data_IF_449518089210
#
_entry.id   IF_449518089210
#
_cell.length_a   1.000
_cell.length_b   1.000
_cell.length_c   1.000
_cell.angle_alpha   90.00
_cell.angle_beta   90.00
_cell.angle_gamma   90.00
#
_symmetry.space_group_name_H-M   'P 1'
#
loop_
_entity.id
_entity.type
_entity.pdbx_description
1 polymer ?
#
# COMPACT_ATOMS: atom_id res chain seq x y z
N UNK A 1 -0.72 -12.05 19.58
CA UNK A 1 0.35 -11.54 20.15
C UNK A 1 1.25 -10.34 18.72
N UNK A 2 1.49 -9.82 18.95
CA UNK A 2 2.44 -9.08 16.95
C UNK A 2 3.51 -10.04 17.33
N UNK A 3 4.36 -10.74 18.47
CA UNK A 3 5.21 -11.25 18.30
C UNK A 3 5.52 -12.43 18.09
N UNK A 4 4.04 -13.11 17.20
CA UNK A 4 3.82 -14.26 15.99
C UNK A 4 3.56 -13.56 15.01
N UNK A 5 3.84 -12.46 14.76
CA UNK A 5 2.84 -11.91 13.56
C UNK A 5 4.68 -11.45 12.92
N UNK A 6 5.42 -10.98 12.93
CA UNK A 6 6.50 -10.79 12.37
C UNK A 6 7.82 -11.48 11.98
N UNK A 7 7.62 -12.89 12.72
CA UNK A 7 8.53 -13.98 12.33
C UNK A 7 7.50 -14.90 11.53
N UNK A 8 6.46 -14.71 11.03
CA UNK A 8 5.35 -15.22 10.09
C UNK A 8 5.88 -14.21 8.85
N UNK A 9 5.20 -12.90 9.03
CA UNK A 9 6.31 -12.44 8.08
C UNK A 9 7.47 -12.79 7.55
N UNK A 10 8.34 -13.24 7.68
CA UNK A 10 9.46 -13.10 7.61
C UNK A 10 9.98 -14.06 6.92
N UNK A 11 9.05 -15.40 7.22
CA UNK A 11 9.34 -16.65 6.78
C UNK A 11 8.10 -16.50 5.71
N UNK A 12 7.78 -15.22 4.97
CA UNK A 12 6.51 -15.32 4.04
C UNK A 12 5.21 -16.07 3.92
N UNK A 13 4.92 -16.39 5.45
CA UNK A 13 3.42 -17.04 5.87
C UNK A 13 2.30 -15.76 6.11
N UNK A 14 1.96 -15.43 5.22
CA UNK A 14 1.39 -14.00 5.21
C UNK A 14 -0.03 -14.21 5.91
N UNK A 15 -0.92 -15.30 5.23
CA UNK A 15 -1.83 -15.66 5.99
C UNK A 15 -2.17 -15.57 7.92
N UNK A 16 -0.76 -16.57 8.02
CA UNK A 16 -0.56 -16.73 9.40
C UNK A 16 0.10 -14.90 10.49
N UNK A 17 0.57 -14.43 9.61
CA UNK A 17 1.25 -13.05 9.95
C UNK A 17 -0.17 -11.77 9.77
N UNK A 18 -0.99 -11.96 8.39
CA UNK A 18 -2.62 -11.20 8.68
C UNK A 18 -2.91 -11.61 9.88
N UNK A 19 -3.14 -12.68 9.98
CA UNK A 19 -4.16 -13.52 11.21
C UNK A 19 -3.77 -12.76 12.52
N UNK A 20 -2.28 -13.08 13.02
CA UNK A 20 -1.65 -12.52 14.16
C UNK A 20 -1.90 -10.75 14.37
N UNK A 21 -1.70 -10.50 13.14
CA UNK A 21 -1.84 -8.42 13.18
C UNK A 21 -3.50 -8.32 13.52
N UNK A 22 -4.25 -8.83 12.98
CA UNK A 22 -5.57 -8.31 12.86
C UNK A 22 -6.08 -8.72 14.35
N UNK A 23 -5.86 -9.77 15.07
CA UNK A 23 -5.76 -10.44 16.40
C UNK A 23 -5.11 -9.04 17.34
N UNK A 24 -4.25 -8.47 16.94
CA UNK A 24 -3.21 -7.61 17.62
C UNK A 24 -4.44 -6.26 17.81
N UNK A 25 -4.81 -5.85 16.65
CA UNK A 25 -6.12 -4.43 16.29
C UNK A 25 -6.99 -4.80 17.30
N UNK A 26 -7.58 -6.42 17.17
CA UNK A 26 -9.03 -6.40 18.52
C UNK A 26 -8.78 -6.63 19.83
N UNK A 27 -7.46 -7.10 20.20
CA UNK A 27 -7.02 -7.02 21.73
C UNK A 27 -6.68 -5.76 21.66
N UNK A 28 -5.89 -5.08 20.86
CA UNK A 28 -5.20 -3.67 21.50
C UNK A 28 -6.64 -2.37 21.37
N UNK A 29 -7.44 -2.40 20.26
CA UNK A 29 -7.96 -0.96 20.03
C UNK A 29 -9.39 -0.76 21.30
N UNK A 30 -9.86 -2.03 21.60
CA UNK A 30 -11.51 -1.82 22.83
C UNK A 30 -10.31 -1.02 24.52
N UNK A 31 -8.98 -1.01 24.40
CA UNK A 31 -8.04 0.00 25.91
C UNK A 31 -8.01 1.10 25.22
N UNK A 32 -8.08 1.89 24.05
CA UNK A 32 -7.85 2.70 23.61
C UNK A 32 -9.30 4.17 24.43
N UNK A 33 -9.04 4.85 25.16
CA UNK A 33 -9.90 5.82 25.85
C UNK A 33 -10.72 6.67 24.96
N UNK A 34 -11.89 6.56 25.02
CA UNK A 34 -13.65 6.96 24.14
C UNK A 34 -13.65 8.22 24.80
N UNK A 35 -13.49 9.07 25.77
CA UNK A 35 -14.19 9.81 26.39
C UNK A 35 -13.30 11.20 26.34
N UNK A 36 -12.58 12.13 25.70
CA UNK A 36 -12.11 13.19 25.50
C UNK A 36 -10.58 13.07 26.63
N UNK A 37 -9.83 11.91 27.02
CA UNK A 37 -8.83 11.41 27.51
C UNK A 37 -8.20 11.61 26.67
N UNK A 38 -6.69 12.12 26.99
CA UNK A 38 -5.62 11.74 25.25
C UNK A 38 -5.17 10.44 25.89
N UNK A 39 -5.31 10.35 24.25
CA UNK A 39 -5.04 9.35 23.62
C UNK A 39 -3.50 8.57 23.90
N UNK A 40 -3.23 7.49 24.23
CA UNK A 40 -1.47 7.05 24.35
C UNK A 40 -1.20 7.32 23.36
N UNK A 41 -0.18 7.66 22.76
CA UNK A 41 0.48 8.12 21.49
C UNK A 41 0.85 6.47 20.93
N UNK A 42 1.47 6.11 21.49
CA UNK A 42 2.27 4.62 21.63
C UNK A 42 1.27 3.50 21.30
N UNK A 43 0.46 3.62 21.86
CA UNK A 43 -1.02 2.33 21.80
C UNK A 43 -1.42 2.74 20.29
N UNK A 44 -1.90 4.13 20.15
CA UNK A 44 -2.43 4.45 18.66
C UNK A 44 -2.00 3.78 17.63
N UNK A 45 -0.02 4.50 17.77
CA UNK A 45 0.87 4.04 16.79
C UNK A 45 0.89 2.42 16.65
N UNK A 46 1.04 1.92 17.81
CA UNK A 46 0.99 0.50 17.47
C UNK A 46 -0.29 -0.38 16.54
N UNK A 47 -1.42 0.23 17.15
CA UNK A 47 -2.72 0.02 16.50
C UNK A 47 -2.61 0.07 14.88
N UNK A 48 -2.25 1.42 14.27
CA UNK A 48 -2.09 2.18 12.80
C UNK A 48 -0.85 0.76 12.48
N UNK A 49 0.39 0.55 13.16
CA UNK A 49 1.19 -0.29 12.55
C UNK A 49 0.44 -1.57 12.50
N UNK A 50 -0.23 -2.09 13.29
CA UNK A 50 -0.62 -3.50 12.81
C UNK A 50 -2.23 -3.95 12.18
N UNK A 51 -2.36 -2.30 11.98
CA UNK A 51 -3.08 -2.53 11.18
C UNK A 51 -3.11 -2.61 9.21
N UNK A 52 -1.88 -1.32 9.32
CA UNK A 52 -0.91 -1.64 7.89
C UNK A 52 -0.61 -2.69 7.79
N UNK A 53 0.14 -3.61 8.53
CA UNK A 53 0.56 -4.65 8.64
C UNK A 53 -0.15 -6.14 7.95
N UNK A 54 -1.35 -5.75 8.77
CA UNK A 54 -2.31 -6.41 8.36
C UNK A 54 -3.24 -6.90 6.64
N UNK A 55 -2.74 -5.60 6.36
CA UNK A 55 -2.87 -5.12 4.92
C UNK A 55 -2.25 -5.63 3.80
N UNK A 56 -0.96 -5.35 4.31
CA UNK A 56 0.35 -5.83 3.92
C UNK A 56 0.60 -7.18 4.01
N UNK A 57 0.57 -7.74 4.50
CA UNK A 57 0.13 -9.52 4.57
C UNK A 57 -0.97 -9.44 3.39
N UNK A 58 -2.18 -8.91 3.52
CA UNK A 58 -3.40 -9.70 2.74
C UNK A 58 -2.59 -9.37 1.19
N UNK A 59 -2.42 -8.14 0.98
CA UNK A 59 -1.86 -7.66 -0.34
C UNK A 59 -0.40 -8.75 -1.08
N UNK A 60 0.30 -8.85 0.23
CA UNK A 60 1.89 -9.78 -0.06
C UNK A 60 0.88 -11.31 -0.27
N UNK A 61 0.06 -11.64 -0.03
CA UNK A 61 -0.81 -13.26 -0.31
C UNK A 61 -1.10 -13.28 -1.78
N UNK A 62 -1.89 -11.79 -1.79
CA UNK A 62 -2.39 -11.91 -3.27
C UNK A 62 -1.21 -11.34 -4.16
N UNK A 63 -0.43 -11.30 -3.75
CA UNK A 63 0.80 -10.93 -4.85
C UNK A 63 1.62 -12.41 -5.70
N UNK A 64 1.52 -13.21 -4.38
CA UNK A 64 2.38 -14.47 -4.40
C UNK A 64 1.37 -15.27 -5.28
N UNK A 65 0.01 -15.42 -5.14
CA UNK A 65 -1.40 -16.13 -5.95
C UNK A 65 -0.95 -15.03 -7.10
N UNK A 66 -1.31 -14.35 -7.59
CA UNK A 66 -1.12 -13.81 -8.91
C UNK A 66 0.04 -13.86 -9.31
N UNK A 67 1.27 -14.06 -8.93
CA UNK A 67 2.70 -14.63 -9.65
C UNK A 67 2.54 -15.96 -10.00
N UNK A 68 2.04 -16.90 -9.41
CA UNK A 68 1.44 -18.75 -9.89
C UNK A 68 0.86 -18.51 -10.53
N UNK A 69 -0.70 -17.71 -10.51
CA UNK A 69 -1.59 -17.66 -11.69
C UNK A 69 -0.80 -17.23 -13.03
N UNK A 70 -0.19 -15.98 -13.19
CA UNK A 70 0.93 -15.76 -14.18
C UNK A 70 1.79 -17.00 -15.10
N UNK A 71 2.30 -17.52 -14.02
CA UNK A 71 3.42 -19.07 -14.49
C UNK A 71 2.27 -19.62 -14.94
N UNK A 72 0.92 -20.03 -14.76
CA UNK A 72 0.18 -21.02 -15.02
C UNK A 72 -0.47 -20.20 -16.28
N UNK A 73 -0.42 -19.13 -16.59
CA UNK A 73 -1.56 -18.49 -17.54
C UNK A 73 -0.38 -18.49 -18.80
N UNK A 74 -1.33 -18.44 -20.11
CA UNK A 74 -0.99 -18.00 -21.55
C UNK A 74 -1.41 -17.16 -22.51
N UNK A 75 -0.97 -16.57 -23.33
CA UNK A 75 -1.83 -15.53 -24.07
C UNK A 75 -2.34 -14.48 -23.13
N UNK A 76 -3.45 -14.20 -23.52
CA UNK A 76 -4.30 -12.58 -23.07
C UNK A 76 -4.57 -12.98 -21.86
N UNK A 77 -4.54 -13.94 -21.11
CA UNK A 77 -4.74 -13.80 -19.58
C UNK A 77 -3.32 -13.59 -18.77
N UNK A 78 -2.13 -13.92 -19.28
CA UNK A 78 -0.73 -13.58 -18.56
C UNK A 78 -0.55 -12.29 -18.80
N UNK A 79 -1.20 -11.31 -19.88
CA UNK A 79 -1.11 -9.63 -19.89
C UNK A 79 -2.09 -9.29 -18.59
N UNK A 80 -3.26 -9.76 -18.72
CA UNK A 80 -4.20 -8.88 -17.85
C UNK A 80 -3.81 -9.68 -15.97
N UNK A 81 -3.10 -10.69 -16.09
CA UNK A 81 -2.96 -11.48 -14.45
C UNK A 81 -1.40 -10.62 -14.04
N UNK A 82 -0.25 -9.81 -15.11
CA UNK A 82 0.52 -9.34 -14.98
C UNK A 82 0.00 -7.82 -15.06
N UNK A 83 -0.78 -7.37 -15.07
CA UNK A 83 -1.36 -6.26 -14.83
C UNK A 83 -2.00 -5.77 -13.58
N UNK A 84 -2.80 -6.63 -12.98
CA UNK A 84 -3.26 -6.93 -11.69
C UNK A 84 -1.82 -7.35 -10.64
N UNK A 85 -1.39 -8.27 -10.89
CA UNK A 85 0.23 -8.26 -10.21
C UNK A 85 0.61 -6.73 -9.77
N UNK A 86 0.80 -5.97 -11.05
CA UNK A 86 1.66 -4.55 -10.80
C UNK A 86 1.09 -3.78 -9.86
N UNK A 87 -0.92 -3.50 -10.21
CA UNK A 87 -1.29 -2.96 -9.46
C UNK A 87 -1.41 -3.39 -7.93
N UNK A 88 -1.39 -4.93 -7.73
CA UNK A 88 -1.04 -5.17 -6.50
C UNK A 88 0.05 -4.28 -5.84
N UNK A 89 1.32 -4.86 -6.26
CA UNK A 89 2.45 -4.28 -5.88
C UNK A 89 2.56 -2.38 -5.70
N UNK A 90 1.71 -1.92 -6.93
CA UNK A 90 1.44 -0.52 -6.26
C UNK A 90 0.98 -0.50 -5.08
N UNK A 91 -0.11 -1.04 -4.77
CA UNK A 91 -0.78 -0.94 -3.31
C UNK A 91 0.48 -1.13 -2.14
N UNK A 92 1.22 -1.90 -2.73
CA UNK A 92 2.85 -2.78 -1.17
C UNK A 92 3.04 -1.90 -1.25
N UNK A 93 3.76 -1.39 -2.29
CA UNK A 93 4.62 -0.05 -2.45
C UNK A 93 4.16 1.01 -1.52
N UNK A 94 2.84 1.68 -1.22
CA UNK A 94 1.95 2.66 -0.62
C UNK A 94 2.06 2.51 0.75
N UNK A 95 1.45 1.05 1.31
CA UNK A 95 1.13 0.84 2.54
C UNK A 95 2.29 1.38 3.66
N UNK A 96 1.90 2.17 4.43
CA UNK A 96 2.78 2.20 5.91
C UNK A 96 3.47 0.76 6.52
N UNK A 97 5.10 1.06 6.64
CA UNK A 97 5.58 -0.15 7.18
C UNK A 97 7.36 0.48 7.47
N UNK A 98 8.51 -0.26 8.24
CA UNK A 98 9.08 -0.15 8.70
C UNK A 98 9.96 0.28 7.44
N UNK A 99 10.96 0.86 7.26
CA UNK A 99 12.11 1.35 6.63
C UNK A 99 13.12 0.09 5.68
N UNK A 100 13.20 -0.80 6.89
CA UNK A 100 14.15 -2.39 6.31
C UNK A 100 12.34 -3.13 5.93
N UNK A 101 11.37 -3.22 5.99
CA UNK A 101 10.43 -3.80 4.97
C UNK A 101 10.27 -2.96 3.64
N UNK A 102 10.21 -1.84 3.79
CA UNK A 102 10.24 -0.81 2.53
C UNK A 102 10.98 -1.27 1.51
N UNK A 103 12.75 -1.27 1.60
CA UNK A 103 13.78 -1.65 1.30
C UNK A 103 13.20 -3.19 0.80
N UNK A 104 12.85 -4.18 1.39
CA UNK A 104 12.63 -5.80 1.54
C UNK A 104 11.46 -5.78 0.16
N UNK A 105 10.63 -5.20 -0.03
CA UNK A 105 9.65 -5.38 -0.82
C UNK A 105 9.59 -4.37 -2.12
N UNK A 106 10.23 -3.35 -1.62
CA UNK A 106 10.69 -2.08 -2.79
C UNK A 106 11.91 -3.14 -4.01
N UNK A 107 12.98 -4.17 -3.66
CA UNK A 107 13.30 -5.02 -4.18
C UNK A 107 12.57 -5.89 -4.64
N UNK A 108 12.00 -6.76 -4.30
CA UNK A 108 10.48 -7.92 -4.73
C UNK A 108 9.79 -7.33 -5.93
N UNK A 109 9.58 -6.22 -5.30
CA UNK A 109 8.51 -5.30 -6.64
C UNK A 109 9.25 -4.80 -7.68
N UNK A 110 10.45 -3.93 -7.50
CA UNK A 110 11.54 -4.31 -8.49
C UNK A 110 12.13 -5.38 -9.51
N UNK A 111 12.47 -6.40 -9.00
CA UNK A 111 12.27 -7.70 -9.67
C UNK A 111 11.09 -7.91 -10.37
N UNK A 112 9.70 -8.15 -9.85
CA UNK A 112 8.60 -8.40 -10.71
C UNK A 112 8.27 -7.38 -11.99
N UNK A 113 8.60 -5.78 -11.39
CA UNK A 113 8.48 -4.82 -12.58
C UNK A 113 8.93 -5.21 -14.32
N UNK A 114 11.25 -5.41 -13.70
CA UNK A 114 11.20 -5.90 -14.49
C UNK A 114 11.55 -7.13 -15.19
N UNK A 115 11.19 -8.22 -14.72
CA UNK A 115 11.26 -9.64 -15.20
C UNK A 115 9.90 -10.04 -15.88
N UNK A 116 8.56 -9.95 -15.05
CA UNK A 116 7.23 -9.91 -15.63
C UNK A 116 6.24 -9.15 -15.91
N UNK A 117 6.70 -8.00 -15.96
CA UNK A 117 6.21 -6.74 -16.79
C UNK A 117 7.37 -5.84 -18.04
N UNK A 118 7.95 -6.65 -18.46
CA UNK A 118 8.84 -5.92 -19.37
C UNK A 118 8.11 -5.42 -20.81
N UNK A 119 7.50 -6.17 -21.15
CA UNK A 119 6.98 -6.09 -22.43
C UNK A 119 5.89 -4.81 -22.11
N UNK A 120 5.29 -4.46 -21.33
CA UNK A 120 3.97 -3.86 -20.88
C UNK A 120 4.34 -2.52 -20.23
N UNK A 121 5.52 -2.04 -20.22
CA UNK A 121 5.96 -0.89 -19.53
C UNK A 121 6.06 -1.09 -18.03
N UNK A 122 6.60 -2.14 -17.44
CA UNK A 122 6.86 -2.53 -16.10
C UNK A 122 8.85 -1.85 -16.12
N UNK A 123 9.09 -2.28 -17.23
CA UNK A 123 10.91 -1.51 -16.99
C UNK A 123 11.12 -0.17 -16.97
N UNK A 124 10.71 0.87 -17.14
CA UNK A 124 10.72 1.93 -16.69
C UNK A 124 9.97 2.28 -15.19
N UNK A 125 9.28 1.50 -15.01
CA UNK A 125 9.21 1.70 -13.39
C UNK A 125 9.75 0.80 -12.53
N UNK A 126 10.78 -0.12 -12.80
CA UNK A 126 11.58 -0.96 -12.04
C UNK A 126 12.65 0.09 -12.18
N UNK A 127 12.80 0.30 -12.88
CA UNK A 127 14.04 1.87 -12.81
C UNK A 127 13.81 2.76 -11.73
N UNK A 128 12.62 3.04 -11.89
CA UNK A 128 12.52 4.37 -10.64
C UNK A 128 12.34 3.68 -9.50
N UNK A 129 11.84 2.46 -9.36
CA UNK A 129 11.80 1.86 -8.03
C UNK A 129 13.52 1.49 -7.56
N UNK A 130 14.20 1.04 -8.45
CA UNK A 130 15.62 1.19 -8.42
C UNK A 130 16.49 2.43 -7.68
N UNK A 131 16.66 3.60 -8.68
CA UNK A 131 16.79 4.94 -8.09
C UNK A 131 16.05 5.10 -6.73
N UNK A 132 15.22 5.18 -6.38
CA UNK A 132 14.00 5.49 -4.96
C UNK A 132 14.91 4.38 -4.05
N UNK A 133 15.41 3.38 -4.25
CA UNK A 133 15.62 2.15 -3.18
C UNK A 133 17.55 2.94 -2.88
N UNK A 134 17.99 3.12 -4.28
CA UNK A 134 19.35 3.82 -4.10
C UNK A 134 19.32 4.62 -3.26
N UNK A 135 18.14 5.74 -3.74
CA UNK A 135 18.25 7.30 -2.88
C UNK A 135 18.19 7.34 -1.70
N UNK A 136 16.77 6.16 -1.00
CA UNK A 136 16.15 6.68 0.07
C UNK A 136 16.35 4.81 1.27
N UNK A 137 16.92 4.35 0.48
CA UNK A 137 17.40 2.53 1.02
C UNK A 137 19.02 1.98 1.22
N UNK A 138 19.99 3.21 0.61
CA UNK A 138 21.06 2.50 0.31
C UNK A 138 21.66 1.57 1.54
N UNK A 139 21.43 2.28 2.81
CA UNK A 139 22.26 1.71 4.06
C UNK A 139 21.30 0.45 4.28
N UNK A 140 20.40 0.36 3.94
CA UNK A 140 19.38 -0.84 4.42
C UNK A 140 19.47 -2.21 3.33
N UNK A 141 20.28 -2.23 2.11
CA UNK A 141 20.56 -2.98 1.33
C UNK A 141 22.18 -3.81 1.69
N UNK A 142 22.17 -5.05 1.49
CA UNK A 142 23.21 -5.61 1.25
C UNK A 142 23.92 -5.25 -0.30
N UNK A 143 25.49 -5.29 0.17
CA UNK A 143 26.14 -5.37 -1.62
C UNK A 143 25.75 -5.92 -2.50
N UNK A 144 24.70 -7.19 -2.39
CA UNK A 144 24.33 -7.51 -3.93
C UNK A 144 23.13 -7.20 -4.18
N UNK A 145 22.18 -6.92 -3.39
CA UNK A 145 21.47 -5.98 -3.37
C UNK A 145 21.33 -4.77 -3.90
N UNK A 146 22.53 -4.04 -3.72
CA UNK A 146 22.82 -2.41 -4.14
C UNK A 146 23.35 -2.58 -5.80
N UNK A 147 23.93 -4.09 -6.20
CA UNK A 147 24.37 -4.46 -7.05
C UNK A 147 23.00 -4.52 -8.16
N UNK A 148 22.43 -5.04 -7.60
CA UNK A 148 20.88 -5.70 -8.26
C UNK A 148 20.40 -3.88 -8.41
N UNK A 149 19.99 -3.69 -7.84
CA UNK A 149 19.42 -2.05 -7.79
C UNK A 149 20.44 -1.45 -8.67
N UNK A 150 21.53 -1.09 -8.80
CA UNK A 150 22.37 -0.71 -10.47
C UNK A 150 22.07 -1.20 -11.28
N UNK A 151 22.40 -2.08 -11.33
CA UNK A 151 21.83 -2.47 -12.47
C UNK A 151 20.56 -2.85 -13.43
N UNK A 152 19.94 -2.84 -12.53
CA UNK A 152 18.03 -2.72 -12.63
C UNK A 152 18.08 -0.82 -13.47
N UNK A 153 18.63 -0.19 -12.64
CA UNK A 153 18.57 1.35 -12.76
C UNK A 153 19.09 1.73 -14.22
N UNK A 154 20.44 1.26 -14.99
CA UNK A 154 21.30 1.47 -15.43
C UNK A 154 20.83 0.69 -17.26
N UNK A 155 20.36 -0.85 -16.96
CA UNK A 155 19.35 -1.50 -17.77
C UNK A 155 18.13 -1.01 -18.21
N UNK A 156 17.61 -0.19 -17.54
CA UNK A 156 16.15 0.56 -17.67
C UNK A 156 16.40 2.01 -18.51
N UNK A 157 17.60 2.31 -18.51
CA UNK A 157 17.60 3.56 -18.69
C UNK A 157 16.52 4.74 -18.11
N UNK A 158 17.16 5.13 -16.89
CA UNK A 158 16.46 6.48 -16.53
C UNK A 158 15.66 7.95 -17.36
N UNK A 159 14.98 7.53 -18.64
CA UNK A 159 14.19 8.51 -19.40
C UNK A 159 12.48 8.35 -18.22
N UNK A 160 12.47 9.77 -17.94
CA UNK A 160 10.93 9.97 -17.27
C UNK A 160 9.79 9.21 -18.08
N UNK A 161 8.87 8.33 -18.10
CA UNK A 161 7.93 8.08 -18.60
C UNK A 161 7.47 9.41 -19.49
N UNK A 162 7.46 10.11 -21.16
CA UNK A 162 6.83 10.84 -21.28
C UNK A 162 5.36 10.76 -21.73
N UNK A 163 4.72 11.38 -21.23
CA UNK A 163 3.28 11.38 -21.13
C UNK A 163 2.99 11.07 -22.49
N UNK A 164 1.62 9.87 -22.88
CA UNK A 164 0.74 10.23 -22.65
C UNK A 164 0.25 8.71 -23.16
N UNK A 165 -1.09 7.89 -22.30
CA UNK A 165 -1.92 7.43 -22.54
C UNK A 165 -1.12 5.48 -22.00
N UNK A 166 -0.66 5.31 -21.66
CA UNK A 166 -0.03 3.88 -20.99
C UNK A 166 -0.37 4.19 -19.57
N UNK A 167 -1.02 2.90 -19.26
CA UNK A 167 -1.53 2.82 -17.91
C UNK A 167 -0.36 2.44 -17.42
N UNK A 168 -0.21 3.52 -16.38
CA UNK A 168 1.08 3.27 -14.77
C UNK A 168 0.66 2.20 -14.26
N UNK A 169 1.59 1.27 -15.20
CA UNK A 169 1.95 -0.24 -14.13
C UNK A 169 2.27 -0.02 -12.34
N UNK A 170 2.58 1.43 -12.63
CA UNK A 170 2.92 1.91 -10.88
C UNK A 170 2.10 2.11 -10.23
N UNK A 171 0.81 2.18 -10.61
CA UNK A 171 -0.43 2.57 -10.22
C UNK A 171 -1.03 3.92 -11.00
N UNK A 172 -1.81 4.59 -11.28
CA UNK A 172 -2.28 5.83 -11.14
C UNK A 172 -3.05 6.91 -10.25
N UNK A 173 -2.69 8.46 -10.35
CA UNK A 173 -3.47 8.82 -8.88
C UNK A 173 -5.15 8.77 -9.75
N UNK A 174 -5.80 8.63 -8.11
CA UNK A 174 -7.20 8.08 -8.16
C UNK A 174 -7.86 9.57 -8.76
N UNK A 175 -6.96 10.77 -8.73
CA UNK A 175 -7.57 12.27 -8.71
C UNK A 175 -7.40 12.87 -9.94
N UNK A 176 -5.68 12.91 -10.41
CA UNK A 176 -5.62 13.66 -11.37
C UNK A 176 -5.06 12.39 -12.85
N UNK A 177 -5.40 10.93 -12.72
CA UNK A 177 -5.09 9.97 -13.25
C UNK A 177 -3.47 9.93 -13.83
N UNK A 178 -2.40 10.70 -13.42
CA UNK A 178 -0.81 10.64 -13.91
C UNK A 178 -0.44 9.83 -13.10
N UNK A 179 0.54 9.28 -13.36
CA UNK A 179 1.62 7.96 -13.25
C UNK A 179 2.09 8.55 -11.64
N UNK A 180 2.10 7.93 -10.57
CA UNK A 180 2.63 7.93 -9.29
C UNK A 180 3.86 7.45 -9.48
N UNK A 181 5.00 7.97 -8.78
CA UNK A 181 6.43 7.69 -8.17
C UNK A 181 6.13 6.77 -7.58
N UNK A 182 6.63 5.44 -7.38
CA UNK A 182 7.24 4.15 -6.90
C UNK A 182 7.47 4.89 -5.48
N UNK A 183 7.04 4.19 -4.34
CA UNK A 183 7.50 4.31 -2.62
C UNK A 183 6.51 6.15 -1.99
N UNK A 184 6.41 6.49 -3.39
CA UNK A 184 5.75 8.39 -2.67
C UNK A 184 4.32 7.96 -1.99
N UNK A 185 4.40 8.33 -1.33
CA UNK A 185 2.96 8.55 -0.09
C UNK A 185 2.17 9.45 -1.04
N UNK A 186 2.47 10.64 -1.82
CA UNK A 186 1.47 11.44 -2.62
C UNK A 186 2.22 11.50 -4.14
N UNK A 187 1.23 12.14 -5.19
CA UNK A 187 1.06 11.97 -6.06
C UNK A 187 2.16 13.52 -6.39
N UNK A 188 3.17 13.40 -7.25
CA UNK A 188 4.32 14.56 -7.12
C UNK A 188 3.87 15.77 -8.24
N UNK A 189 2.31 15.24 -9.15
CA UNK A 189 1.58 15.98 -9.66
C UNK A 189 0.54 17.13 -8.87
N UNK A 190 -0.11 16.52 -8.10
CA UNK A 190 -1.26 16.87 -7.61
C UNK A 190 -1.31 17.11 -6.35
N UNK A 191 0.22 16.57 -5.61
CA UNK A 191 -0.25 16.67 -3.84
C UNK A 191 -0.63 16.07 -3.25
N UNK A 192 -1.68 15.14 -4.07
CA UNK A 192 -2.51 14.62 -3.23
C UNK A 192 -2.16 12.90 -2.35
N UNK A 193 -2.43 12.91 -0.79
CA UNK A 193 -1.54 11.73 -0.37
C UNK A 193 -2.90 10.27 -0.96
N UNK A 194 -1.99 9.46 -1.37
CA UNK A 194 -2.61 8.43 -1.97
C UNK A 194 -2.80 7.31 -1.01
N UNK A 195 -3.94 6.83 -0.70
CA UNK A 195 -3.83 5.46 0.65
C UNK A 195 -4.41 4.60 -0.19
N UNK A 196 -4.08 3.21 0.30
CA UNK A 196 -4.48 1.76 0.14
C UNK A 196 -5.99 1.47 0.73
N UNK A 197 -6.83 1.20 0.32
CA UNK A 197 -8.58 0.85 0.35
C UNK A 197 -8.32 -0.58 1.37
N UNK A 198 -8.89 -0.78 2.25
CA UNK A 198 -8.17 -1.75 3.12
C UNK A 198 -10.05 -2.96 2.58
N UNK A 199 -10.69 -2.47 2.37
CA UNK A 199 -11.65 -3.50 2.01
C UNK A 199 -11.34 -4.10 0.25
N UNK A 200 -11.37 -3.13 -0.67
CA UNK A 200 -11.02 -3.51 -2.05
C UNK A 200 -9.55 -3.64 -2.71
N UNK A 201 -8.53 -3.16 -1.64
CA UNK A 201 -7.40 -3.14 -1.95
C UNK A 201 -7.04 -2.29 -3.06
N UNK A 202 -7.45 -1.48 -3.33
CA UNK A 202 -7.31 -0.42 -4.60
C UNK A 202 -6.33 1.06 -3.92
N UNK A 203 -5.71 1.80 -5.00
CA UNK A 203 -4.94 2.96 -4.41
C UNK A 203 -6.32 3.51 -4.41
N UNK A 204 -6.38 4.73 -3.86
CA UNK A 204 -7.64 5.97 -3.48
C UNK A 204 -6.97 7.53 -3.00
N UNK A 205 -7.75 7.97 -2.85
CA UNK A 205 -7.27 9.67 -2.65
C UNK A 205 -7.94 10.03 -1.37
N UNK A 206 -6.70 9.77 -0.17
CA UNK A 206 -6.66 9.94 1.31
C UNK A 206 -7.89 11.01 1.52
N UNK A 207 -7.62 12.63 0.61
CA UNK A 207 -8.47 13.29 1.10
C UNK A 207 -10.33 12.69 0.95
N UNK A 208 -10.71 11.97 0.20
CA UNK A 208 -12.43 11.44 -0.62
C UNK A 208 -12.42 10.37 0.31
N UNK A 209 -11.63 9.54 1.13
CA UNK A 209 -11.40 8.18 1.35
C UNK A 209 -11.83 8.60 3.26
N UNK A 210 -12.95 7.43 3.62
CA UNK A 210 -12.99 7.44 5.32
C UNK A 210 -11.69 7.19 6.13
N UNK A 211 -11.51 7.65 6.76
CA UNK A 211 -9.99 7.21 7.65
C UNK A 211 -10.54 6.76 9.15
N UNK A 212 -10.03 5.19 9.23
CA UNK A 212 -10.60 5.48 11.07
C UNK A 212 -9.77 6.22 12.09
N UNK A 213 -10.31 7.00 12.78
CA UNK A 213 -9.86 7.85 13.48
C UNK A 213 -8.85 6.72 14.55
N UNK A 214 -8.89 5.83 14.74
CA UNK A 214 -8.05 5.24 15.85
C UNK A 214 -7.10 4.01 15.29
N UNK A 215 -7.24 3.41 14.19
CA UNK A 215 -6.33 2.50 13.49
C UNK A 215 -5.75 3.13 11.81
N UNK A 216 -5.91 4.33 11.77
CA UNK A 216 -5.72 4.72 10.26
C UNK A 216 -6.16 3.47 8.80
N UNK A 217 -7.10 3.23 9.29
CA UNK A 217 -7.60 2.17 8.40
C UNK A 217 -8.70 2.92 7.16
N UNK A 218 -8.33 2.86 5.65
CA UNK A 218 -8.89 3.58 5.07
C UNK A 218 -9.84 2.67 3.96
N UNK A 219 -10.92 3.37 3.76
CA UNK A 219 -12.01 3.14 3.22
C UNK A 219 -12.11 4.24 1.56
N UNK A 220 -12.18 3.49 0.33
CA UNK A 220 -12.38 4.32 -0.72
C UNK A 220 -13.64 4.88 -0.60
N UNK A 221 -14.18 6.03 -0.52
CA UNK A 221 -15.44 6.76 -0.79
C UNK A 221 -15.89 6.38 -2.29
N UNK A 222 -16.86 5.83 -2.37
CA UNK A 222 -17.53 6.51 -3.95
C UNK A 222 -18.63 7.51 -3.00
N UNK A 223 -18.18 8.72 -3.37
CA UNK A 223 -19.93 9.73 -2.99
C UNK A 223 -20.30 9.23 -3.86
N UNK A 224 -21.55 8.64 -2.75
CA UNK A 224 -23.02 8.25 -3.36
C UNK A 224 -23.26 10.16 -3.29
N UNK A 225 -23.92 10.40 -4.06
CA UNK A 225 -24.56 11.55 -3.74
C UNK A 225 -23.87 12.77 -2.98
N UNK A 226 -23.80 13.83 -4.20
CA UNK A 226 -23.31 15.15 -3.43
C UNK A 226 -24.32 15.47 -2.66
N UNK A 227 -23.90 15.61 -1.11
CA UNK A 227 -25.17 15.89 0.23
C UNK A 227 -25.11 14.50 1.26
N UNK A 228 -24.68 13.55 0.85
CA UNK A 228 -24.95 13.03 2.40
C UNK A 228 -23.44 12.35 2.74
N UNK A 229 -23.94 12.83 4.18
CA UNK A 229 -22.23 12.64 5.08
C UNK A 229 -21.91 11.13 4.85
N UNK A 230 -20.80 10.45 4.41
CA UNK A 230 -20.83 9.22 4.53
C UNK A 230 -20.68 8.72 6.16
N UNK A 231 -22.26 8.20 6.68
CA UNK A 231 -22.17 7.82 8.12
C UNK A 231 -21.75 6.27 8.15
N UNK A 232 -20.12 6.11 8.23
CA UNK A 232 -20.13 5.21 8.30
C UNK A 232 -19.27 5.18 9.50
N UNK A 233 -20.65 4.39 10.82
CA UNK A 233 -20.71 4.47 12.39
C UNK A 233 -19.64 3.79 12.73
N UNK A 234 -18.88 2.77 12.57
CA UNK A 234 -17.77 1.85 13.20
C UNK A 234 -17.08 1.48 12.12
N UNK A 235 -15.29 1.34 12.42
CA UNK A 235 -14.52 0.75 11.34
C UNK A 235 -14.83 -0.88 11.94
N UNK A 236 -14.55 -1.17 10.30
CA UNK A 236 -14.72 -2.74 10.08
C UNK A 236 -13.69 -3.51 10.12
N UNK A 237 -12.70 -2.69 10.07
CA UNK A 237 -11.21 -3.37 10.74
C UNK A 237 -10.79 -3.46 12.36
N UNK A 238 -11.09 -2.44 12.97
CA UNK A 238 -10.73 -2.09 14.56
C UNK A 238 -12.20 -2.78 15.17
N UNK A 239 -13.20 -2.29 14.70
CA UNK A 239 -14.30 -2.88 15.42
C UNK A 239 -14.98 -1.40 16.26
N UNK A 240 -13.95 -0.52 16.66
CA UNK A 240 -14.06 0.24 17.77
C UNK A 240 -14.07 1.89 17.19
N UNK A 241 -12.93 2.37 16.17
CA UNK A 241 -12.69 3.77 15.79
C UNK A 241 -13.97 3.80 14.89
N UNK A 242 -14.22 5.68 14.95
CA UNK A 242 -14.94 6.33 14.00
C UNK A 242 -14.59 6.09 12.56
N UNK A 243 -15.41 5.92 11.35
CA UNK A 243 -14.63 6.17 10.12
C UNK A 243 -15.19 7.64 10.21
N UNK A 244 -14.31 8.67 9.49
CA UNK A 244 -14.18 10.17 9.39
C UNK A 244 -13.69 10.26 7.85
N UNK A 245 -14.36 11.25 6.93
CA UNK A 245 -13.93 11.58 5.74
C UNK A 245 -13.34 12.74 5.76
N UNK A 246 -11.91 12.94 5.63
CA UNK A 246 -10.97 14.83 6.03
C UNK A 246 -11.80 16.01 4.95
N UNK A 247 -11.62 16.79 5.68
CA UNK A 247 -12.55 17.94 4.96
C UNK A 247 -14.36 18.35 4.90
N UNK A 248 -14.76 17.36 5.67
CA UNK A 248 -15.86 17.02 5.99
C UNK A 248 -16.33 17.65 7.75
N UNK A 249 -16.45 19.26 8.31
CA UNK A 249 -15.92 19.48 9.08
C UNK A 249 -16.76 18.71 10.34
N UNK A 250 -16.31 19.23 11.21
CA UNK A 250 -16.92 18.99 12.14
C UNK A 250 -18.57 18.40 12.65
N UNK A 251 -18.62 17.09 13.67
CA UNK A 251 -20.19 17.21 13.47
C UNK A 251 -20.83 18.48 14.02
N UNK A 252 -21.76 18.75 13.48
CA UNK A 252 -22.55 19.77 13.97
C UNK A 252 -23.01 19.39 15.31
N UNK A 253 -22.85 20.26 16.49
CA UNK A 253 -23.20 19.49 17.84
C UNK A 253 -25.10 19.82 17.75
N UNK A 254 -25.39 18.92 18.18
CA UNK A 254 -27.34 18.53 18.31
C UNK A 254 -27.02 18.51 19.41
#
# INVERSE_FOLDING_TARGET
SMQSGVPALEKCSYNVASASFRAAVSLLSPRVPRNGQSRPEALCARIEAATAYSLLCALLQRSQELRRAVTASKGAQTASKVRELCLCWACVLRVPKAPRHTARFGLQAMANFFTLARNDGGWPVAGLIAATLLDRCEGLLSAEELKQARYVQQATGTSRPKGDGSSSMCGSCPRCRRPLAPLSPECGFCGTTIGVCHRNMVLCDLRLAATCSLCAATLAGTPRNRGEPLRVRRCFVCGTGDMCVQGMGEPLPY
#
